data_IF_416108336525
#
_entry.id   IF_416108336525
#
_cell.length_a   1.000
_cell.length_b   1.000
_cell.length_c   1.000
_cell.angle_alpha   90.00
_cell.angle_beta   90.00
_cell.angle_gamma   90.00
#
_symmetry.space_group_name_H-M   'P 1'
#
loop_
_entity.id
_entity.type
_entity.pdbx_description
1 polymer ?
#
# COMPACT_ATOMS: atom_id res chain seq x y z
N UNK A 1 -16.47 -9.97 -57.27
CA UNK A 1 -17.52 -10.46 -55.82
C UNK A 1 -17.15 -11.87 -55.37
N UNK A 2 -16.88 -11.69 -54.07
CA UNK A 2 -16.85 -12.12 -52.76
C UNK A 2 -16.29 -11.98 -51.85
N UNK A 3 -16.74 -11.93 -50.75
CA UNK A 3 -16.89 -11.20 -49.56
C UNK A 3 -15.86 -11.01 -48.43
N UNK A 4 -15.05 -10.13 -48.16
CA UNK A 4 -14.03 -9.63 -47.11
C UNK A 4 -14.74 -10.05 -45.88
N UNK A 5 -14.11 -11.45 -45.53
CA UNK A 5 -14.27 -11.34 -43.48
C UNK A 5 -13.10 -11.20 -43.10
N UNK A 6 -13.29 -10.17 -42.70
CA UNK A 6 -11.90 -9.05 -41.72
C UNK A 6 -12.82 -9.72 -40.61
N UNK A 7 -11.92 -10.58 -39.69
CA UNK A 7 -12.76 -11.04 -38.58
C UNK A 7 -11.59 -10.61 -37.82
N UNK A 8 -11.92 -8.78 -37.49
CA UNK A 8 -11.38 -8.39 -36.41
C UNK A 8 -11.73 -8.66 -34.48
N UNK A 9 -11.04 -9.93 -34.75
CA UNK A 9 -10.50 -10.17 -33.71
C UNK A 9 -10.16 -8.95 -32.35
N UNK A 10 -10.98 -7.92 -32.18
CA UNK A 10 -10.46 -6.87 -31.32
C UNK A 10 -10.74 -7.75 -29.69
N UNK A 11 -9.60 -8.22 -29.48
CA UNK A 11 -8.70 -9.01 -28.17
C UNK A 11 -9.01 -7.86 -27.14
N UNK A 12 -9.95 -7.99 -26.28
CA UNK A 12 -9.74 -6.72 -25.11
C UNK A 12 -8.72 -7.75 -24.16
N UNK A 13 -7.70 -7.01 -24.23
CA UNK A 13 -6.52 -6.73 -23.23
C UNK A 13 -7.51 -5.74 -21.93
N UNK A 14 -8.02 -6.42 -21.09
CA UNK A 14 -8.48 -5.85 -20.14
C UNK A 14 -6.62 -6.13 -19.36
N UNK A 15 -6.08 -5.36 -19.10
CA UNK A 15 -4.95 -4.70 -18.48
C UNK A 15 -5.19 -5.03 -17.16
N UNK A 16 -4.69 -6.38 -16.08
CA UNK A 16 -5.53 -5.94 -14.90
C UNK A 16 -4.28 -4.81 -14.33
N UNK A 17 -5.22 -3.81 -14.13
CA UNK A 17 -4.46 -2.80 -12.95
C UNK A 17 -4.35 -3.29 -11.92
N UNK A 18 -2.82 -4.21 -11.65
CA UNK A 18 -2.91 -4.22 -9.62
C UNK A 18 -3.13 -3.15 -9.25
N UNK A 19 -4.32 -2.85 -8.05
CA UNK A 19 -3.91 -1.77 -7.23
C UNK A 19 -2.78 -1.78 -6.43
N UNK A 20 -1.97 -0.78 -6.45
CA UNK A 20 -0.81 -0.60 -5.66
C UNK A 20 -1.50 -0.85 -4.31
N UNK A 21 -0.39 -1.26 -3.44
CA UNK A 21 -1.01 -1.90 -1.74
C UNK A 21 -1.39 -0.55 -1.39
N UNK A 22 -0.31 0.28 -1.61
CA UNK A 22 0.02 1.68 -0.99
C UNK A 22 -0.39 2.85 -1.99
N UNK A 23 -2.07 3.46 -1.59
CA UNK A 23 -2.59 4.44 -2.24
C UNK A 23 -1.77 5.96 -2.15
N UNK A 24 -1.72 6.93 -3.35
CA UNK A 24 -0.98 8.01 -3.50
C UNK A 24 -1.15 8.84 -2.37
N UNK A 25 -0.15 9.37 -2.01
CA UNK A 25 -0.24 10.67 -0.97
C UNK A 25 0.97 10.58 -0.21
N UNK A 26 1.26 12.07 0.43
CA UNK A 26 2.17 12.61 1.17
C UNK A 26 2.62 11.46 1.77
N UNK A 27 4.22 11.38 2.50
CA UNK A 27 4.34 10.27 3.61
C UNK A 27 4.35 8.72 2.57
N UNK A 28 4.34 8.36 1.62
CA UNK A 28 4.14 7.46 0.69
C UNK A 28 5.65 7.01 0.68
N UNK A 29 6.42 7.97 0.03
CA UNK A 29 7.87 7.74 -0.37
C UNK A 29 8.96 7.39 0.29
N UNK A 30 8.92 8.07 1.83
CA UNK A 30 9.32 7.71 2.97
C UNK A 30 8.65 5.85 3.21
N UNK A 31 7.42 5.89 3.28
CA UNK A 31 6.75 4.50 3.81
C UNK A 31 7.16 3.77 2.83
N UNK A 32 7.15 3.83 1.73
CA UNK A 32 8.03 2.51 0.42
C UNK A 32 9.41 2.38 1.00
N UNK A 33 10.01 3.44 1.05
CA UNK A 33 11.98 3.16 1.15
C UNK A 33 11.97 2.90 2.80
N UNK A 34 11.15 3.08 3.85
CA UNK A 34 11.48 2.69 4.88
C UNK A 34 11.04 1.33 5.44
N UNK A 35 9.67 1.02 5.09
CA UNK A 35 8.82 0.03 5.27
C UNK A 35 9.12 -1.36 4.61
N UNK A 36 9.14 -1.35 2.95
CA UNK A 36 9.88 -1.99 2.34
C UNK A 36 11.23 -3.01 1.87
N UNK A 37 11.80 -2.05 3.24
CA UNK A 37 13.56 -2.77 3.16
C UNK A 37 13.43 -4.31 3.39
N UNK A 38 12.98 -4.46 4.20
CA UNK A 38 12.63 -6.13 4.86
C UNK A 38 11.61 -7.31 4.04
N UNK A 39 10.45 -6.52 3.92
CA UNK A 39 9.35 -7.19 3.76
C UNK A 39 8.20 -6.40 2.73
N UNK A 40 7.57 -7.26 1.89
CA UNK A 40 6.66 -6.60 1.26
C UNK A 40 5.52 -4.99 1.52
N UNK A 41 5.14 -4.56 0.90
CA UNK A 41 3.77 -3.80 1.24
C UNK A 41 2.66 -4.18 1.62
N UNK A 42 2.06 -5.34 1.59
CA UNK A 42 1.06 -5.94 1.58
C UNK A 42 1.22 -6.27 3.27
N UNK A 43 1.98 -6.75 3.38
CA UNK A 43 2.30 -7.37 5.39
C UNK A 43 1.57 -5.41 5.66
N UNK A 44 1.75 -4.08 5.38
CA UNK A 44 0.86 -3.03 6.24
C UNK A 44 -0.40 -3.09 5.71
N UNK A 45 -1.06 -3.50 4.69
CA UNK A 45 -2.28 -3.61 4.18
C UNK A 45 -3.17 -4.76 5.16
N UNK A 46 -2.05 -6.17 5.67
CA UNK A 46 -2.56 -6.90 6.34
C UNK A 46 -3.00 -6.31 7.82
N UNK A 47 -1.72 -5.64 8.20
CA UNK A 47 -1.47 -5.48 9.87
C UNK A 47 -2.48 -3.96 10.18
N UNK A 48 -2.99 -3.18 9.03
CA UNK A 48 -4.28 -2.37 9.13
C UNK A 48 -5.58 -2.97 9.99
N UNK A 49 -5.66 -4.17 9.06
CA UNK A 49 -6.97 -4.89 9.63
C UNK A 49 -6.66 -5.56 10.96
N UNK A 50 -5.96 -5.78 11.43
CA UNK A 50 -5.53 -6.25 13.00
C UNK A 50 -5.56 -4.61 14.13
N UNK A 51 -6.06 -3.77 13.40
CA UNK A 51 -6.84 -2.43 14.12
C UNK A 51 -5.02 -1.97 14.91
N UNK A 52 -4.34 -2.35 13.88
CA UNK A 52 -2.82 -1.55 14.86
C UNK A 52 -3.16 -0.49 14.87
N UNK A 53 -2.60 -0.11 15.80
CA UNK A 53 -1.33 1.59 16.47
C UNK A 53 -0.65 2.02 15.76
N UNK A 54 -0.42 2.66 14.53
CA UNK A 54 0.62 2.81 13.48
C UNK A 54 1.87 3.16 14.09
N UNK A 55 1.62 4.37 15.40
CA UNK A 55 3.14 4.21 16.49
C UNK A 55 3.67 3.60 16.69
N UNK A 56 3.29 2.43 17.15
CA UNK A 56 4.01 1.12 17.68
C UNK A 56 4.02 0.74 16.88
N UNK A 57 3.60 0.10 15.83
CA UNK A 57 4.68 -0.47 14.46
C UNK A 57 5.51 0.25 14.17
N UNK A 58 5.51 1.32 13.84
CA UNK A 58 6.52 1.95 13.66
C UNK A 58 7.80 1.82 14.16
N UNK A 59 7.47 2.06 15.48
CA UNK A 59 8.37 2.30 16.64
C UNK A 59 8.86 1.04 16.48
N UNK A 60 8.62 -0.18 16.85
CA UNK A 60 8.69 -1.62 16.73
C UNK A 60 9.86 -1.72 15.89
N UNK A 61 9.47 -1.32 14.62
CA UNK A 61 10.43 -1.78 13.72
C UNK A 61 11.81 -0.73 13.20
N UNK A 62 11.68 0.32 14.08
CA UNK A 62 12.75 1.07 14.21
C UNK A 62 13.67 0.35 15.57
N UNK A 63 13.11 -0.55 16.04
CA UNK A 63 13.77 -1.26 17.31
C UNK A 63 14.53 -2.42 16.66
N UNK A 64 13.84 -2.63 15.72
CA UNK A 64 14.32 -3.70 14.82
C UNK A 64 15.44 -3.73 13.70
N UNK A 65 15.87 -1.88 13.88
CA UNK A 65 16.29 -1.75 12.86
C UNK A 65 16.55 -1.31 11.67
N UNK A 66 15.18 -0.41 11.72
CA UNK A 66 14.56 0.38 10.47
C UNK A 66 15.49 1.99 10.64
N UNK A 67 15.85 1.74 9.37
CA UNK A 67 16.37 3.56 9.90
C UNK A 67 15.33 4.58 8.98
N UNK A 68 14.70 5.30 10.34
CA UNK A 68 13.83 6.36 9.48
C UNK A 68 14.24 7.47 10.79
N UNK A 69 14.54 8.85 10.18
CA UNK A 69 14.69 9.63 11.39
C UNK A 69 12.91 10.31 12.39
N UNK A 70 13.23 10.94 13.01
CA UNK A 70 11.93 11.49 13.95
C UNK A 70 11.53 12.01 12.57
N UNK A 71 11.44 12.85 12.21
CA UNK A 71 10.66 13.71 11.28
C UNK A 71 10.20 12.41 9.97
N UNK A 72 10.87 11.72 9.60
CA UNK A 72 10.03 10.41 8.66
C UNK A 72 8.87 9.57 9.33
N UNK A 73 9.38 9.53 10.60
CA UNK A 73 8.79 8.44 11.34
C UNK A 73 7.10 8.95 11.51
N UNK A 74 7.49 10.23 11.64
CA UNK A 74 6.17 11.15 11.80
C UNK A 74 5.66 11.41 10.72
N UNK A 75 6.10 11.24 9.17
CA UNK A 75 5.53 11.31 8.07
C UNK A 75 4.92 10.08 7.82
N UNK A 76 5.31 9.04 8.03
CA UNK A 76 5.41 7.23 7.85
C UNK A 76 3.81 7.73 8.50
N UNK A 77 3.52 7.60 9.64
CA UNK A 77 2.80 7.37 10.91
C UNK A 77 1.25 8.22 10.48
N UNK A 78 1.44 9.32 9.51
CA UNK A 78 0.56 10.17 9.68
C UNK A 78 -0.09 9.33 7.76
N UNK A 79 1.11 9.18 7.29
CA UNK A 79 0.37 7.93 5.74
C UNK A 79 -0.47 7.11 6.31
N UNK A 80 0.08 6.23 7.30
CA UNK A 80 -0.78 5.08 7.47
C UNK A 80 -1.73 4.89 8.16
N UNK A 81 -2.03 5.97 8.89
CA UNK A 81 -2.92 6.99 9.49
C UNK A 81 -4.30 6.80 8.35
N UNK A 82 -3.76 7.97 7.84
CA UNK A 82 -4.23 8.37 7.04
C UNK A 82 -4.93 7.19 5.17
N UNK A 83 -3.68 6.59 4.86
CA UNK A 83 -3.85 5.60 3.61
C UNK A 83 -4.56 4.03 4.12
N UNK A 84 -4.18 3.78 5.24
CA UNK A 84 -4.60 2.43 6.21
C UNK A 84 -4.89 2.28 7.22
N UNK A 85 -6.15 3.57 7.43
CA UNK A 85 -6.83 3.32 8.93
C UNK A 85 -6.88 2.07 9.69
N UNK A 86 -6.66 2.23 10.85
CA UNK A 86 -7.14 0.86 11.90
C UNK A 86 -8.28 0.80 11.63
N UNK A 87 -8.37 -0.85 11.46
CA UNK A 87 -9.84 -1.04 10.85
C UNK A 87 -10.32 -1.53 12.20
N UNK A 88 -10.65 -0.50 13.17
CA UNK A 88 -11.84 -0.77 14.70
C UNK A 88 -13.01 -0.35 14.60
N UNK A 89 -13.76 -1.55 14.60
CA UNK A 89 -15.12 -1.30 15.54
C UNK A 89 -16.00 -0.17 14.40
N UNK A 90 -16.07 -0.29 12.89
CA UNK A 90 -16.96 -0.10 11.92
C UNK A 90 -18.28 -1.42 11.96
N UNK A 91 -18.98 -1.54 12.90
CA UNK A 91 -20.31 -2.09 13.54
C UNK A 91 -20.73 -3.19 12.37
N UNK A 92 -20.73 -4.24 13.63
CA UNK A 92 -21.94 -4.96 13.25
C UNK A 92 -22.15 -5.86 15.02
#
# INVERSE_FOLDING_TARGET
>A
MRRLIVVLMVGFMAGSARAEPLPPGPGRAETVRVCTGCHEAEVLVERSQKQAAWSDVVQAMVEKGAEASTTEQAAIIAYLQKALPPQGSGGR
#
